data_IF_724630251324
#
_entry.id   IF_724630251324
#
_cell.length_a   1.000
_cell.length_b   1.000
_cell.length_c   1.000
_cell.angle_alpha   90.00
_cell.angle_beta   90.00
_cell.angle_gamma   90.00
#
_symmetry.space_group_name_H-M   'P 1'
#
loop_
_entity.id
_entity.type
_entity.pdbx_description
1 polymer ?
#
# COMPACT_ATOMS: atom_id res chain seq x y z
N UNK A 1 -14.75 22.02 8.91
CA UNK A 1 -14.68 20.56 9.54
C UNK A 1 -13.76 19.48 8.59
N UNK A 2 -13.09 18.88 9.42
CA UNK A 2 -11.89 17.88 9.06
C UNK A 2 -12.53 16.85 8.07
N UNK A 3 -12.33 17.06 7.15
CA UNK A 3 -12.91 15.51 6.02
C UNK A 3 -12.10 14.52 6.61
N UNK A 4 -13.03 13.46 7.04
CA UNK A 4 -12.86 12.24 7.17
C UNK A 4 -12.60 11.58 6.38
N UNK A 5 -11.07 10.85 6.65
CA UNK A 5 -10.43 9.91 5.63
C UNK A 5 -10.43 8.80 5.40
N UNK A 6 -10.44 8.39 4.24
CA UNK A 6 -11.22 6.56 4.33
C UNK A 6 -9.97 6.00 4.44
N UNK A 7 -10.39 4.76 5.27
CA UNK A 7 -9.09 3.54 5.90
C UNK A 7 -8.87 2.80 4.24
N UNK A 8 -7.77 2.59 3.96
CA UNK A 8 -7.63 1.82 2.83
C UNK A 8 -6.41 0.49 3.49
N UNK A 9 -6.48 -0.89 2.65
CA UNK A 9 -5.18 -1.58 2.83
C UNK A 9 -5.52 -2.52 1.73
N UNK A 10 -4.48 -3.10 1.56
CA UNK A 10 -4.31 -3.83 0.02
C UNK A 10 -3.75 -5.04 0.71
N UNK A 11 -4.57 -5.83 -0.46
CA UNK A 11 -4.31 -7.40 -0.44
C UNK A 11 -3.38 -7.74 -1.67
N UNK A 12 -2.34 -8.36 -1.22
CA UNK A 12 -1.11 -8.56 -2.52
C UNK A 12 -0.04 -7.41 -2.73
N UNK A 13 1.05 -7.61 -1.92
CA UNK A 13 1.71 -6.43 -1.36
C UNK A 13 2.97 -6.74 -2.03
N UNK A 14 2.84 -7.33 -3.52
CA UNK A 14 3.68 -7.57 -4.50
C UNK A 14 4.01 -6.53 -5.17
N UNK A 15 4.59 -6.74 -6.56
CA UNK A 15 4.56 -5.44 -7.58
C UNK A 15 3.89 -4.45 -7.71
N UNK A 16 2.72 -4.75 -8.58
CA UNK A 16 1.26 -4.04 -8.45
C UNK A 16 0.65 -3.77 -7.49
N UNK A 17 0.83 -4.18 -5.70
CA UNK A 17 0.50 -3.54 -4.71
C UNK A 17 1.37 -2.42 -4.31
N UNK A 18 2.44 -2.67 -4.65
CA UNK A 18 3.44 -1.35 -4.09
C UNK A 18 4.46 -1.04 -4.11
N UNK A 19 5.32 -1.90 -5.10
CA UNK A 19 6.81 -1.18 -6.08
C UNK A 19 6.79 -1.05 -7.26
N UNK A 20 5.57 -1.63 -8.36
CA UNK A 20 6.35 -1.27 -9.78
C UNK A 20 6.59 0.19 -10.18
N UNK A 21 5.57 0.82 -8.99
CA UNK A 21 5.68 2.43 -9.54
C UNK A 21 7.70 2.86 -9.30
N UNK A 22 8.26 2.44 -8.32
CA UNK A 22 9.32 2.43 -8.39
C UNK A 22 10.67 2.09 -9.16
N UNK A 23 10.30 1.11 -10.39
CA UNK A 23 11.34 0.77 -11.96
C UNK A 23 11.13 1.11 -12.82
N UNK A 24 9.81 2.33 -12.80
CA UNK A 24 9.41 3.16 -13.92
C UNK A 24 10.80 4.70 -13.99
N UNK A 25 11.79 4.43 -14.80
CA UNK A 25 12.98 5.73 -14.70
C UNK A 25 12.03 6.64 -15.51
N UNK A 26 11.20 6.16 -16.54
CA UNK A 26 10.82 6.80 -17.71
C UNK A 26 9.39 6.92 -17.92
N UNK A 27 8.69 8.29 -18.31
CA UNK A 27 7.22 8.27 -18.33
C UNK A 27 6.78 9.61 -19.09
N UNK A 28 5.40 9.48 -19.11
CA UNK A 28 5.27 10.77 -20.23
C UNK A 28 5.29 11.71 -19.10
N UNK A 29 4.70 12.68 -19.86
CA UNK A 29 4.97 14.35 -19.30
C UNK A 29 4.35 14.33 -17.82
N UNK A 30 3.46 13.14 -17.07
CA UNK A 30 3.12 12.96 -15.84
C UNK A 30 3.04 11.66 -15.39
N UNK A 31 4.01 11.68 -14.51
CA UNK A 31 3.87 10.42 -13.35
C UNK A 31 2.36 10.32 -12.07
N UNK A 32 2.03 10.01 -12.83
CA UNK A 32 0.90 9.06 -11.80
C UNK A 32 1.06 8.19 -10.68
N UNK A 33 0.67 7.90 -9.42
CA UNK A 33 0.74 6.80 -8.99
C UNK A 33 0.50 5.57 -9.62
N UNK A 34 0.15 4.34 -10.14
CA UNK A 34 0.50 3.57 -10.39
C UNK A 34 -0.33 2.06 -9.70
N UNK A 35 0.58 1.93 -8.72
CA UNK A 35 -0.13 0.46 -7.94
C UNK A 35 -0.70 0.88 -6.73
N UNK A 36 -1.47 0.16 -6.05
CA UNK A 36 -2.59 0.42 -5.17
C UNK A 36 -1.99 1.22 -3.71
N UNK A 37 -1.16 0.94 -3.26
CA UNK A 37 -0.73 1.66 -1.83
C UNK A 37 0.34 3.37 -2.82
N UNK A 38 0.68 3.51 -3.63
CA UNK A 38 1.31 4.49 -4.04
C UNK A 38 -0.12 5.44 -4.05
N UNK A 39 -1.36 4.77 -4.95
CA UNK A 39 -2.32 5.70 -5.25
C UNK A 39 -3.08 6.19 -3.73
N UNK A 40 -3.40 4.79 -3.04
CA UNK A 40 -4.02 5.57 -1.85
C UNK A 40 -3.30 6.17 -0.76
N UNK A 41 -1.72 5.91 -0.89
CA UNK A 41 -0.84 7.27 -0.25
C UNK A 41 -0.79 8.63 -0.62
N UNK A 42 -0.92 8.99 -1.91
CA UNK A 42 -0.89 10.18 -2.88
C UNK A 42 -2.51 10.93 -2.50
N UNK A 43 -3.17 10.22 -2.17
CA UNK A 43 -4.64 10.63 -2.16
C UNK A 43 -5.07 11.41 -1.03
N UNK A 44 -5.54 12.80 -0.84
CA UNK A 44 -5.96 13.33 0.19
C UNK A 44 -6.77 12.97 1.06
N UNK A 45 -7.54 11.97 0.34
CA UNK A 45 -8.99 11.10 0.86
C UNK A 45 -8.71 10.01 1.63
N UNK A 46 -7.72 9.22 1.61
CA UNK A 46 -7.16 8.12 1.99
C UNK A 46 -6.02 8.16 2.90
N UNK A 47 -5.98 7.16 3.99
CA UNK A 47 -4.83 7.16 4.97
C UNK A 47 -4.51 5.32 4.49
N UNK A 48 -3.92 4.71 4.23
CA UNK A 48 -3.23 3.66 3.72
C UNK A 48 -2.82 2.97 5.21
N UNK A 49 -3.67 2.18 5.81
CA UNK A 49 -3.33 1.49 7.59
C UNK A 49 -2.79 0.54 7.25
N UNK A 50 -2.87 -0.88 6.44
CA UNK A 50 -2.69 -2.10 6.45
C UNK A 50 -2.51 -2.94 5.28
N UNK A 51 -1.94 -4.21 5.56
CA UNK A 51 -1.88 -4.78 4.30
C UNK A 51 -1.86 -6.01 4.31
N UNK A 52 -1.99 -7.28 3.46
CA UNK A 52 -1.86 -8.24 3.50
C UNK A 52 -0.97 -9.95 2.56
N UNK A 53 -0.26 -10.29 2.68
CA UNK A 53 0.55 -11.25 1.90
C UNK A 53 0.56 -12.51 2.46
N UNK A 54 0.73 -13.30 2.14
CA UNK A 54 0.85 -15.10 2.65
C UNK A 54 3.12 -15.00 2.37
N UNK A 55 3.56 -13.91 1.44
CA UNK A 55 4.68 -14.17 2.10
C UNK A 55 5.40 -13.16 2.43
N UNK A 56 5.72 -13.16 4.18
CA UNK A 56 6.59 -12.25 5.14
C UNK A 56 7.20 -11.23 4.43
N UNK A 57 8.11 -11.58 3.66
CA UNK A 57 9.29 -10.58 2.75
C UNK A 57 8.34 -9.65 2.18
N UNK A 58 7.45 -10.15 1.77
CA UNK A 58 6.41 -8.48 0.45
C UNK A 58 6.21 -7.71 1.95
N UNK A 59 5.92 -8.63 2.67
CA UNK A 59 5.19 -7.62 3.93
C UNK A 59 6.17 -6.50 4.43
N UNK A 60 6.99 -7.25 5.01
CA UNK A 60 8.30 -6.84 5.52
C UNK A 60 8.49 -5.30 4.48
N UNK A 61 8.73 -5.33 3.49
CA UNK A 61 9.02 -4.29 2.37
C UNK A 61 7.80 -3.66 2.54
N UNK A 62 6.84 -3.87 1.96
CA UNK A 62 5.04 -3.29 2.57
C UNK A 62 5.46 -2.08 3.52
N UNK A 63 5.85 -2.69 4.81
CA UNK A 63 5.67 -1.82 5.86
C UNK A 63 6.81 -1.02 6.12
N UNK A 64 7.85 -1.48 5.64
CA UNK A 64 8.87 -0.43 5.76
C UNK A 64 8.86 0.96 4.15
N UNK A 65 8.30 0.29 3.44
CA UNK A 65 8.16 1.54 2.48
C UNK A 65 7.18 2.31 2.72
N UNK A 66 5.73 2.33 3.38
CA UNK A 66 4.71 3.00 3.73
C UNK A 66 4.58 3.68 5.22
N UNK A 67 5.91 3.49 6.00
CA UNK A 67 5.89 3.34 6.98
C UNK A 67 4.67 3.04 7.68
N UNK A 68 4.60 1.38 8.00
CA UNK A 68 3.54 0.81 8.61
C UNK A 68 4.40 -0.37 9.59
N UNK A 69 4.22 -0.29 11.07
CA UNK A 69 4.32 -1.32 11.67
C UNK A 69 3.70 -3.14 11.65
N UNK A 70 5.05 -4.04 11.96
CA UNK A 70 4.38 -5.29 11.91
C UNK A 70 2.91 -5.64 12.12
N UNK A 71 2.57 -4.93 13.02
CA UNK A 71 1.06 -5.44 13.07
C UNK A 71 0.00 -4.92 12.84
N UNK A 72 0.55 -4.49 11.63
CA UNK A 72 -0.50 -3.71 10.46
C UNK A 72 -0.16 -4.30 9.03
N UNK A 73 0.73 -5.74 9.33
CA UNK A 73 0.91 -6.37 8.14
C UNK A 73 0.34 -8.30 8.75
N UNK A 74 -0.80 -8.33 7.72
CA UNK A 74 -1.15 -9.58 7.92
C UNK A 74 -0.47 -11.18 7.40
N UNK A 75 -0.97 -11.77 7.46
CA UNK A 75 -0.34 -13.27 6.46
C UNK A 75 -1.18 -13.63 5.77
N UNK A 76 -2.67 -13.57 6.75
CA UNK A 76 -4.04 -13.96 6.47
C UNK A 76 -4.83 -12.72 6.17
N UNK A 77 -5.56 -12.33 4.65
CA UNK A 77 -6.40 -11.52 4.97
C UNK A 77 -7.08 -11.28 5.31
N UNK A 78 -7.97 -12.52 5.61
CA UNK A 78 -9.31 -12.98 6.22
C UNK A 78 -9.11 -12.31 7.97
N UNK A 79 -7.58 -12.56 8.68
CA UNK A 79 -7.18 -11.50 9.84
C UNK A 79 -7.47 -10.10 10.17
N UNK A 80 -7.10 -9.60 8.96
CA UNK A 80 -6.91 -8.47 8.31
C UNK A 80 -8.47 -7.72 8.46
N UNK A 81 -9.11 -8.43 8.14
CA UNK A 81 -10.60 -8.14 7.59
C UNK A 81 -11.97 -7.75 9.07
N UNK A 82 -11.26 -8.80 9.69
CA UNK A 82 -12.02 -8.97 11.34
C UNK A 82 -11.80 -7.81 12.29
#
# INVERSE_FOLDING_TARGET
>A
MSESKFRAAVIGLGRMGSTFDDEIEQGGQFFMPYCHAPTYTASPRTDLIAGADPHAEQGEIFADRWGLEDSQIYADYREMLE
#
